data_IF_024429539172
#
_entry.id   IF_024429539172
#
_cell.length_a   1.000
_cell.length_b   1.000
_cell.length_c   1.000
_cell.angle_alpha   90.00
_cell.angle_beta   90.00
_cell.angle_gamma   90.00
#
_symmetry.space_group_name_H-M   'P 1'
#
loop_
_entity.id
_entity.type
_entity.pdbx_description
1 polymer ?
#
# COMPACT_ATOMS: atom_id res chain seq x y z
N UNK A 1 14.18 11.46 -7.67
CA UNK A 1 15.21 10.53 -8.12
C UNK A 1 13.88 9.39 -8.99
N UNK A 2 14.57 8.94 -10.11
CA UNK A 2 14.06 7.88 -10.60
C UNK A 2 13.82 6.67 -10.18
N UNK A 3 12.88 5.96 -10.05
CA UNK A 3 13.34 4.80 -9.60
C UNK A 3 13.31 4.14 -10.74
N UNK A 4 14.84 2.92 -10.53
CA UNK A 4 15.30 2.28 -11.74
C UNK A 4 14.49 1.29 -12.70
N UNK A 5 14.73 0.75 -13.63
CA UNK A 5 14.15 -0.29 -14.20
C UNK A 5 14.40 -1.68 -13.77
N UNK A 6 15.18 -1.80 -12.90
CA UNK A 6 15.78 -3.15 -12.25
C UNK A 6 15.09 -3.08 -10.77
N UNK A 7 14.18 -2.67 -10.45
CA UNK A 7 12.92 -3.12 -8.84
C UNK A 7 12.93 -4.42 -8.91
N UNK A 8 13.85 -5.60 -8.10
CA UNK A 8 13.44 -6.78 -7.91
C UNK A 8 12.43 -6.75 -6.80
N UNK A 9 11.91 -7.73 -6.82
CA UNK A 9 10.83 -8.26 -5.70
C UNK A 9 11.70 -9.74 -4.94
N UNK A 10 11.25 -9.39 -3.99
CA UNK A 10 11.64 -10.81 -3.09
C UNK A 10 10.45 -12.17 -3.31
N UNK A 11 11.23 -13.15 -3.89
CA UNK A 11 9.80 -14.77 -3.56
C UNK A 11 10.14 -15.11 -2.47
N UNK A 12 8.83 -15.84 -2.40
CA UNK A 12 8.34 -16.54 -1.35
C UNK A 12 8.17 -17.97 -1.82
N UNK A 13 8.05 -18.57 -0.37
CA UNK A 13 7.85 -20.35 0.00
C UNK A 13 6.06 -19.69 0.16
N UNK A 14 5.23 -20.49 0.06
CA UNK A 14 3.67 -20.11 0.78
C UNK A 14 3.60 -20.20 2.46
N UNK A 15 4.89 -20.49 3.12
CA UNK A 15 5.05 -20.27 4.30
C UNK A 15 6.05 -18.97 4.68
N UNK A 16 6.04 -18.53 3.60
CA UNK A 16 6.62 -16.91 3.72
C UNK A 16 8.33 -17.00 3.94
N UNK A 17 8.40 -17.43 3.64
CA UNK A 17 10.12 -17.62 3.70
C UNK A 17 10.89 -17.60 2.06
N UNK A 18 11.79 -16.54 2.24
CA UNK A 18 12.55 -15.57 1.01
C UNK A 18 13.40 -17.06 0.53
N UNK A 19 13.03 -16.97 -1.17
CA UNK A 19 13.28 -18.54 -1.78
C UNK A 19 15.04 -17.74 -2.51
N UNK A 20 14.24 -16.26 -3.31
CA UNK A 20 15.24 -15.64 -4.15
C UNK A 20 14.58 -14.63 -4.47
N UNK A 21 15.05 -13.56 -5.46
CA UNK A 21 14.70 -12.34 -6.17
C UNK A 21 14.55 -12.68 -7.89
N UNK A 22 13.58 -11.62 -8.10
CA UNK A 22 13.43 -11.90 -9.23
C UNK A 22 13.26 -10.20 -9.81
N UNK A 23 12.97 -10.00 -11.21
CA UNK A 23 12.80 -8.87 -11.80
C UNK A 23 11.46 -8.50 -11.43
N UNK A 24 11.01 -7.07 -10.89
CA UNK A 24 9.44 -6.64 -10.64
C UNK A 24 8.69 -6.73 -12.19
N UNK A 25 9.46 -5.93 -13.04
CA UNK A 25 8.51 -5.67 -14.73
C UNK A 25 8.19 -7.43 -14.87
N UNK A 26 9.10 -8.25 -14.83
CA UNK A 26 9.11 -9.35 -15.74
C UNK A 26 8.59 -10.77 -15.24
N UNK A 27 8.00 -10.32 -13.46
CA UNK A 27 7.65 -11.48 -12.31
C UNK A 27 6.03 -11.22 -12.79
N UNK A 28 5.48 -10.36 -13.32
CA UNK A 28 4.18 -9.66 -12.98
C UNK A 28 3.34 -10.25 -14.11
N UNK A 29 2.99 -11.44 -14.40
CA UNK A 29 2.00 -12.38 -15.59
C UNK A 29 1.21 -12.86 -14.96
N UNK A 30 0.77 -13.99 -16.01
CA UNK A 30 -0.12 -14.77 -15.89
C UNK A 30 0.06 -15.86 -14.69
N UNK A 31 1.18 -15.80 -14.27
CA UNK A 31 1.87 -17.03 -13.79
C UNK A 31 3.14 -16.30 -12.39
N UNK A 32 2.38 -15.15 -11.95
CA UNK A 32 3.05 -14.48 -10.84
C UNK A 32 3.48 -15.51 -9.70
N UNK A 33 4.57 -15.51 -9.45
CA UNK A 33 5.17 -15.90 -7.77
C UNK A 33 5.32 -15.66 -7.08
N UNK A 34 4.87 -16.25 -5.66
CA UNK A 34 4.61 -15.42 -4.86
C UNK A 34 5.49 -14.94 -4.15
N UNK A 35 5.33 -13.26 -3.49
CA UNK A 35 6.52 -12.89 -3.27
C UNK A 35 5.88 -11.72 -2.52
N UNK A 36 6.80 -11.06 -1.97
CA UNK A 36 6.76 -10.18 -0.56
C UNK A 36 6.05 -8.49 -1.13
N UNK A 37 5.36 -8.21 -0.44
CA UNK A 37 4.93 -7.24 -0.81
C UNK A 37 4.28 -6.00 0.98
N UNK A 38 4.30 -4.92 0.54
CA UNK A 38 3.46 -3.97 1.73
C UNK A 38 2.10 -3.22 1.47
N UNK A 39 1.34 -3.05 2.43
CA UNK A 39 0.24 -2.33 1.81
C UNK A 39 -0.03 -1.20 3.07
N UNK A 40 0.30 0.29 2.70
CA UNK A 40 -0.47 1.37 3.58
C UNK A 40 -1.60 1.92 3.66
N UNK A 41 -2.35 2.64 4.85
CA UNK A 41 -3.18 3.15 5.04
C UNK A 41 -2.41 4.20 5.79
N UNK A 42 -2.74 5.50 4.91
CA UNK A 42 -2.33 6.78 5.37
C UNK A 42 -3.28 7.73 6.04
N UNK A 43 -3.36 8.96 7.40
CA UNK A 43 -4.20 9.37 7.65
C UNK A 43 -3.63 10.39 8.41
N UNK A 44 -4.19 11.45 8.15
CA UNK A 44 -4.01 12.98 8.08
C UNK A 44 -4.36 13.32 9.75
N UNK A 45 -4.27 13.75 10.29
CA UNK A 45 -4.00 14.78 11.71
C UNK A 45 -5.75 15.15 12.27
N UNK A 46 -6.77 15.12 11.47
CA UNK A 46 -8.04 15.08 11.13
C UNK A 46 -8.73 13.43 11.09
N UNK A 47 -7.80 12.52 10.99
CA UNK A 47 -8.30 11.06 10.85
C UNK A 47 -9.09 10.87 9.52
N UNK A 48 -9.28 11.50 8.36
CA UNK A 48 -9.30 11.51 7.02
C UNK A 48 -8.27 10.74 6.38
N UNK A 49 -8.52 9.17 5.90
CA UNK A 49 -7.67 8.35 5.08
C UNK A 49 -7.67 8.98 3.53
N UNK A 50 -5.99 8.48 3.31
CA UNK A 50 -5.59 9.18 1.79
C UNK A 50 -6.13 7.98 0.94
N UNK A 51 -6.85 8.18 0.04
CA UNK A 51 -7.40 7.52 -1.25
C UNK A 51 -6.44 8.00 -2.29
N UNK A 52 -6.09 6.73 -3.66
CA UNK A 52 -4.85 7.50 -4.54
C UNK A 52 -5.49 6.09 -5.79
N UNK A 53 -5.46 7.11 -6.48
CA UNK A 53 -5.79 6.62 -7.74
C UNK A 53 -4.38 6.34 -8.57
N UNK A 54 -3.84 4.85 -8.96
CA UNK A 54 -3.01 4.91 -9.93
C UNK A 54 -2.74 5.46 -10.97
N UNK A 55 -1.38 5.87 -11.31
CA UNK A 55 -1.00 6.68 -12.58
C UNK A 55 -1.85 5.67 -13.81
N UNK A 56 -1.75 5.85 -14.81
CA UNK A 56 -2.57 5.27 -16.11
C UNK A 56 -1.34 4.72 -17.15
N UNK A 57 0.10 5.69 -16.54
CA UNK A 57 1.53 4.61 -16.79
C UNK A 57 1.67 3.18 -15.79
N UNK A 58 0.86 2.95 -14.84
CA UNK A 58 1.25 1.64 -14.58
C UNK A 58 1.29 0.36 -15.47
N UNK A 59 1.74 -0.31 -15.33
CA UNK A 59 1.84 -1.83 -15.77
C UNK A 59 0.13 -2.62 -15.05
N UNK A 60 0.39 -2.39 -13.82
CA UNK A 60 -0.53 -3.17 -13.58
C UNK A 60 -1.84 -2.51 -13.05
N UNK A 61 -2.79 -2.62 -12.71
CA UNK A 61 -4.06 -1.77 -12.29
C UNK A 61 -4.05 -0.27 -12.60
N UNK A 62 -3.79 0.22 -14.14
CA UNK A 62 -3.94 1.94 -14.53
C UNK A 62 -4.87 2.26 -13.76
N UNK A 63 -5.00 3.80 -13.61
CA UNK A 63 -6.44 4.19 -13.27
C UNK A 63 -7.25 4.27 -11.83
N UNK A 64 -6.75 2.35 -11.39
CA UNK A 64 -7.62 2.12 -10.14
C UNK A 64 -7.37 2.83 -9.05
N UNK A 65 -8.60 3.36 -8.44
CA UNK A 65 -8.62 4.06 -6.88
C UNK A 65 -8.19 2.50 -5.82
N UNK A 66 -7.07 3.09 -5.03
CA UNK A 66 -6.79 2.29 -4.25
C UNK A 66 -6.50 2.44 -2.89
N UNK A 67 -5.85 2.35 -1.64
CA UNK A 67 -5.34 2.74 -0.14
C UNK A 67 -4.07 3.32 -1.19
N UNK A 68 -3.64 4.07 0.29
CA UNK A 68 -2.72 5.09 0.03
C UNK A 68 -1.35 4.90 -0.62
N UNK A 69 -0.77 3.72 -0.36
CA UNK A 69 0.32 3.11 -1.25
C UNK A 69 0.97 1.80 -0.91
N UNK A 70 1.41 1.27 -2.06
CA UNK A 70 1.52 -0.56 -1.83
C UNK A 70 2.97 -0.61 -2.78
N UNK A 71 3.53 -1.64 -2.28
CA UNK A 71 4.57 -1.74 -2.98
C UNK A 71 5.32 -3.07 -2.82
N UNK A 72 6.43 -2.78 -2.92
CA UNK A 72 7.72 -4.24 -2.73
C UNK A 72 8.46 -3.81 -1.63
N UNK A 73 9.14 -4.89 -0.37
CA UNK A 73 10.16 -4.40 -0.17
C UNK A 73 11.75 -4.99 -1.06
N UNK A 74 12.79 -4.21 -1.12
CA UNK A 74 13.65 -4.38 -1.40
C UNK A 74 14.47 -6.04 -1.20
N UNK A 75 15.47 -6.43 -1.79
CA UNK A 75 16.20 -7.28 -1.36
C UNK A 75 16.72 -6.92 0.21
N UNK A 76 16.94 -7.88 1.27
CA UNK A 76 17.10 -7.15 2.35
C UNK A 76 16.59 -5.58 3.22
N UNK A 77 15.60 -5.60 2.60
CA UNK A 77 14.85 -4.31 3.44
C UNK A 77 13.54 -4.87 3.99
N UNK A 78 13.54 -4.16 4.92
CA UNK A 78 12.12 -4.49 5.78
C UNK A 78 10.97 -4.25 5.37
N UNK A 79 9.64 -4.92 5.31
CA UNK A 79 8.56 -4.24 5.32
C UNK A 79 8.21 -2.48 5.63
N UNK A 80 8.08 -2.43 6.63
CA UNK A 80 8.59 -1.04 7.19
C UNK A 80 9.19 -0.03 6.42
N UNK A 81 10.81 -0.58 6.48
CA UNK A 81 11.46 0.23 5.68
C UNK A 81 11.32 0.85 3.78
N UNK A 82 10.27 -0.17 3.80
CA UNK A 82 9.70 -0.24 2.25
C UNK A 82 8.64 1.05 2.33
N UNK A 83 7.62 0.70 3.31
CA UNK A 83 6.89 1.49 3.63
C UNK A 83 7.02 2.73 3.62
N UNK A 84 7.96 3.60 4.12
CA UNK A 84 8.47 4.96 4.63
C UNK A 84 9.08 5.14 2.90
N UNK A 85 9.86 4.57 2.41
CA UNK A 85 11.00 4.65 0.42
C UNK A 85 9.48 5.20 0.16
N UNK A 86 8.57 4.30 -0.01
CA UNK A 86 7.34 4.47 -1.05
C UNK A 86 6.96 5.61 -0.84
N UNK A 87 6.14 5.78 0.33
CA UNK A 87 5.76 6.97 0.83
C UNK A 87 6.53 8.43 0.22
N UNK A 88 7.70 8.38 0.36
CA UNK A 88 8.23 9.19 0.14
C UNK A 88 8.41 9.93 -1.44
N UNK A 89 8.71 8.62 -1.62
CA UNK A 89 9.04 8.42 -3.39
C UNK A 89 7.37 8.72 -4.29
N UNK A 90 6.46 8.00 -4.10
CA UNK A 90 4.71 8.22 -4.95
C UNK A 90 4.60 9.46 -4.17
N UNK A 91 4.36 9.62 -2.86
CA UNK A 91 3.46 10.94 -2.27
C UNK A 91 4.31 11.96 -1.63
N UNK A 92 5.55 12.10 -2.00
CA UNK A 92 6.28 13.10 -1.22
C UNK A 92 6.20 12.94 0.61
N UNK A 93 6.09 12.09 1.17
CA UNK A 93 5.42 11.75 2.11
C UNK A 93 6.05 11.49 3.33
N UNK A 94 7.41 12.18 4.17
CA UNK A 94 8.30 11.73 4.71
C UNK A 94 7.88 11.42 5.99
N UNK A 95 7.83 10.13 6.88
CA UNK A 95 7.32 9.73 7.91
C UNK A 95 8.35 9.06 8.90
N UNK A 96 8.46 8.40 9.87
CA UNK A 96 9.62 8.03 11.08
C UNK A 96 9.11 6.86 10.81
N UNK A 97 9.64 5.70 11.77
CA UNK A 97 9.04 4.20 12.24
C UNK A 97 7.83 4.88 13.25
N UNK A 98 8.20 5.31 14.11
CA UNK A 98 7.14 4.82 15.21
C UNK A 98 5.69 5.53 14.59
N UNK A 99 5.43 6.46 13.18
CA UNK A 99 4.51 6.35 12.49
C UNK A 99 4.06 5.99 12.18
N UNK A 100 4.02 4.38 11.92
CA UNK A 100 4.05 3.28 11.12
C UNK A 100 3.31 2.01 12.36
N UNK A 101 2.21 1.74 12.04
CA UNK A 101 1.37 1.06 12.80
C UNK A 101 1.03 -0.31 11.97
N UNK A 102 1.72 -1.66 12.33
CA UNK A 102 1.02 -2.79 11.61
C UNK A 102 -0.33 -3.23 12.00
N UNK A 103 -1.02 -3.54 11.19
CA UNK A 103 -2.88 -3.78 11.40
C UNK A 103 -2.77 -4.96 10.43
N UNK A 104 -2.63 -5.56 9.69
CA UNK A 104 -3.10 -6.92 9.23
C UNK A 104 -1.70 -7.35 9.25
N UNK A 105 -1.00 -7.80 9.72
CA UNK A 105 0.99 -8.62 9.72
C UNK A 105 0.56 -9.77 8.49
N UNK A 106 0.08 -10.64 8.54
CA UNK A 106 -0.47 -11.72 8.02
C UNK A 106 -1.05 -11.55 6.41
N UNK A 107 -1.47 -10.31 6.57
CA UNK A 107 -2.43 -10.33 5.34
C UNK A 107 -1.64 -11.15 3.63
N UNK A 108 -2.75 -11.44 2.95
CA UNK A 108 -2.39 -12.36 1.85
C UNK A 108 -3.62 -12.50 0.34
N UNK A 109 -3.19 -12.29 -0.33
CA UNK A 109 -4.08 -11.90 -1.69
C UNK A 109 -3.59 -12.69 -2.41
N UNK A 110 -4.46 -12.79 -3.72
CA UNK A 110 -4.25 -13.28 -5.32
C UNK A 110 -5.24 -12.22 -5.80
N UNK A 111 -5.05 -11.65 -6.83
CA UNK A 111 -6.19 -11.03 -7.73
C UNK A 111 -5.38 -10.70 -9.23
N UNK A 112 -6.11 -11.12 -10.06
CA UNK A 112 -5.95 -10.83 -11.28
C UNK A 112 -6.81 -9.89 -12.10
N UNK A 113 -5.62 -8.78 -13.21
CA UNK A 113 -6.72 -8.18 -14.27
C UNK A 113 -6.28 -8.29 -15.57
N UNK A 114 -6.53 -8.92 -16.57
CA UNK A 114 -6.27 -8.62 -17.83
C UNK A 114 -5.22 -9.88 -18.02
N UNK A 115 -5.56 -10.54 -17.24
CA UNK A 115 -4.64 -11.66 -17.38
C UNK A 115 -3.28 -11.55 -16.53
N UNK A 116 -2.88 -10.35 -16.04
CA UNK A 116 -1.98 -10.22 -15.10
C UNK A 116 -2.60 -10.22 -13.63
N UNK A 117 -1.39 -11.37 -12.78
CA UNK A 117 -1.83 -11.92 -11.68
C UNK A 117 -0.77 -10.97 -10.30
N UNK A 118 -1.45 -10.78 -9.25
CA UNK A 118 -0.55 -10.42 -8.12
C UNK A 118 -0.57 -11.32 -6.95
N UNK A 119 0.12 -11.82 -6.75
CA UNK A 119 0.38 -13.09 -5.59
C UNK A 119 1.10 -13.18 -4.61
N UNK A 120 0.73 -11.96 -3.49
CA UNK A 120 1.35 -11.54 -2.48
C UNK A 120 0.84 -11.76 -0.74
N UNK A 121 2.21 -11.82 -0.34
CA UNK A 121 2.25 -11.55 0.52
C UNK A 121 2.51 -10.75 1.33
N UNK A 122 1.78 -10.01 2.06
CA UNK A 122 1.43 -8.16 1.86
C UNK A 122 0.76 -7.68 3.36
N UNK A 123 2.06 -7.86 4.59
CA UNK A 123 1.44 -7.25 5.41
C UNK A 123 0.82 -5.51 5.66
N UNK A 124 -0.14 -5.08 5.90
CA UNK A 124 -0.98 -4.41 6.18
C UNK A 124 -0.40 -3.18 7.11
N UNK A 125 -0.12 -1.93 7.04
CA UNK A 125 0.42 -1.01 7.79
C UNK A 125 -0.84 0.33 7.58
N UNK A 126 -0.80 0.69 8.64
CA UNK A 126 -1.50 2.31 9.15
C UNK A 126 -0.13 3.19 9.35
N UNK A 127 -0.46 4.45 8.59
CA UNK A 127 0.33 5.83 8.53
C UNK A 127 0.02 6.74 9.29
N UNK A 128 0.19 7.85 10.12
CA UNK A 128 0.07 8.91 10.44
C UNK A 128 0.81 10.18 9.68
N UNK A 129 0.45 11.39 9.01
CA UNK A 129 1.34 12.17 8.73
C UNK A 129 0.65 13.66 9.19
N UNK A 130 1.36 14.46 8.82
CA UNK A 130 1.23 15.85 9.30
C UNK A 130 1.38 16.95 8.38
N UNK A 131 1.49 16.15 6.61
CA UNK A 131 1.84 17.18 5.88
C UNK A 131 1.11 16.59 4.44
N UNK A 132 1.08 17.21 3.60
CA UNK A 132 -0.05 17.23 2.66
C UNK A 132 1.17 16.19 1.39
N UNK A 133 0.37 15.35 0.56
CA UNK A 133 1.18 14.48 -0.12
C UNK A 133 1.39 15.50 -1.77
N UNK A 134 2.60 15.17 -1.74
CA UNK A 134 3.26 15.89 -3.43
C UNK A 134 3.19 14.83 -4.13
N UNK A 135 2.14 14.37 -5.33
CA UNK A 135 2.55 12.65 -5.31
C UNK A 135 3.39 12.87 -6.69
N UNK A 136 3.94 11.57 -6.92
CA UNK A 136 4.81 11.98 -8.05
C UNK A 136 3.87 11.12 -9.37
N UNK A 137 3.69 12.26 -10.58
CA UNK A 137 2.73 11.82 -11.12
C UNK A 137 3.01 10.34 -12.53
N UNK A 138 4.38 10.10 -12.09
CA UNK A 138 4.83 9.09 -12.99
C UNK A 138 3.95 7.25 -11.63
N UNK A 139 3.61 7.53 -10.96
CA UNK A 139 2.95 7.02 -9.81
C UNK A 139 1.61 6.84 -9.37
N UNK A 140 1.24 8.22 -9.07
CA UNK A 140 -0.13 8.43 -8.94
C UNK A 140 -0.76 8.90 -9.74
N UNK A 141 -1.98 9.42 -10.61
CA UNK A 141 -2.47 10.15 -11.04
C UNK A 141 -3.72 10.98 -10.37
N UNK A 142 -4.37 10.62 -9.25
CA UNK A 142 -4.96 11.54 -8.49
C UNK A 142 -4.97 11.12 -6.47
N UNK A 143 -5.22 12.05 -5.97
CA UNK A 143 -5.24 11.72 -4.59
C UNK A 143 -6.82 12.11 -4.15
N UNK A 144 -7.26 11.44 -2.84
CA UNK A 144 -8.34 12.45 -2.17
C UNK A 144 -8.26 11.85 -0.95
N UNK A 145 -8.33 12.91 0.32
CA UNK A 145 -8.35 12.85 1.67
C UNK A 145 -10.10 12.50 1.78
N UNK A 146 -10.63 11.39 2.25
CA UNK A 146 -11.85 10.70 2.52
C UNK A 146 -12.48 10.35 3.72
N UNK A 147 -13.37 10.42 4.70
CA UNK A 147 -13.43 10.30 6.18
C UNK A 147 -13.29 8.65 5.96
N UNK A 148 -12.86 8.42 7.15
CA UNK A 148 -12.57 7.04 8.03
C UNK A 148 -14.04 6.65 8.62
N UNK A 149 -14.68 5.36 8.32
CA UNK A 149 -14.30 4.67 6.86
C UNK A 149 -14.51 5.04 5.76
N UNK A 150 -14.48 4.27 5.06
CA UNK A 150 -14.34 4.71 3.80
C UNK A 150 -15.82 4.31 2.88
N UNK A 151 -16.96 4.87 2.53
CA UNK A 151 -18.30 5.01 2.76
C UNK A 151 -18.65 4.34 0.85
N UNK A 152 -18.24 4.61 0.13
CA UNK A 152 -17.85 4.47 -1.07
C UNK A 152 -16.87 3.40 -1.26
N UNK A 153 -17.03 2.42 -1.69
CA UNK A 153 -15.94 1.41 -2.24
C UNK A 153 -16.08 1.12 -3.70
N UNK A 154 -16.73 1.81 -4.50
CA UNK A 154 -16.97 0.61 -6.13
C UNK A 154 -15.92 1.27 -6.38
N UNK A 155 -15.14 0.58 -7.57
CA UNK A 155 -14.12 0.16 -8.30
C UNK A 155 -12.56 1.19 -7.45
N UNK A 156 -12.51 0.26 -6.26
CA UNK A 156 -11.74 0.61 -5.58
C UNK A 156 -10.94 -1.35 -6.03
N UNK A 157 -9.13 -0.86 -5.89
CA UNK A 157 -8.80 -2.08 -6.00
C UNK A 157 -9.15 -3.60 -5.25
N UNK A 158 -9.34 -4.33 -5.56
CA UNK A 158 -9.14 -5.98 -5.34
C UNK A 158 -8.87 -5.91 -3.72
N UNK A 159 -7.18 -5.65 -3.80
CA UNK A 159 -6.79 -5.55 -1.88
C UNK A 159 -7.17 -4.96 -1.36
N UNK A 160 -7.72 -3.81 -1.50
CA UNK A 160 -8.20 -2.93 -0.77
C UNK A 160 -9.58 -3.29 -0.16
N UNK A 161 -10.04 -3.53 -0.94
CA UNK A 161 -11.42 -4.43 -0.45
C UNK A 161 -11.43 -5.30 0.58
N UNK A 162 -10.69 -6.13 -0.05
CA UNK A 162 -10.04 -7.17 1.01
C UNK A 162 -9.73 -6.74 2.67
N UNK A 163 -8.98 -5.81 2.56
CA UNK A 163 -8.48 -5.53 3.54
C UNK A 163 -9.45 -4.27 4.06
N UNK A 164 -10.04 -3.53 3.37
CA UNK A 164 -10.92 -3.02 4.19
C UNK A 164 -12.35 -3.23 4.74
N UNK A 165 -12.59 -4.48 4.56
CA UNK A 165 -13.75 -5.60 5.31
C UNK A 165 -12.73 -6.25 6.70
N UNK A 166 -11.39 -6.33 6.46
CA UNK A 166 -11.01 -6.70 8.15
C UNK A 166 -10.49 -5.29 8.53
N UNK A 167 -10.02 -3.79 8.10
CA UNK A 167 -9.94 -3.06 9.32
C UNK A 167 -10.73 -2.28 10.29
N UNK A 168 -12.42 -2.80 9.19
CA UNK A 168 -13.04 -1.89 9.79
C UNK A 168 -13.70 -2.65 10.99
N UNK A 169 -13.43 -1.74 12.43
CA UNK A 169 -13.56 -2.25 13.64
C UNK A 169 -12.16 -2.46 13.95
N UNK A 170 -11.56 -2.78 13.26
CA UNK A 170 -10.13 -3.32 13.88
C UNK A 170 -9.40 -2.21 15.02
N UNK A 171 -9.12 -2.76 16.12
CA UNK A 171 -8.55 -2.13 17.27
C UNK A 171 -7.37 -0.97 17.12
N UNK A 172 -6.14 -1.12 16.51
CA UNK A 172 -5.29 -0.99 16.21
C UNK A 172 -5.46 0.57 15.42
N UNK A 173 -6.64 0.69 14.12
CA UNK A 173 -7.37 1.88 13.44
C UNK A 173 -7.13 2.67 15.01
N UNK A 174 -7.69 2.55 16.10
CA UNK A 174 -8.02 3.64 16.71
C UNK A 174 -7.15 4.07 17.17
N UNK A 175 -5.96 3.99 17.09
CA UNK A 175 -4.21 4.63 17.43
C UNK A 175 -4.32 5.37 16.59
N UNK A 176 -4.36 5.36 14.95
CA UNK A 176 -3.93 6.17 13.96
C UNK A 176 -5.31 7.42 13.46
N UNK A 177 -6.53 7.47 14.75
CA UNK A 177 -7.43 8.31 14.52
C UNK A 177 -7.11 9.52 15.83
N UNK A 178 -7.76 10.54 15.67
CA UNK A 178 -7.69 11.80 16.47
C UNK A 178 -8.49 10.86 17.84
N UNK A 179 -7.83 11.26 19.26
CA UNK A 179 -8.18 11.67 19.94
C UNK A 179 -9.26 12.11 20.69
N UNK A 180 -10.61 11.69 20.79
CA UNK A 180 -11.67 12.29 20.89
C UNK A 180 -11.58 13.57 21.92
N UNK A 181 -10.86 14.74 21.68
CA UNK A 181 -11.20 15.89 22.21
C UNK A 181 -11.12 16.76 21.27
N UNK A 182 -11.91 18.01 21.03
CA UNK A 182 -13.28 18.52 21.66
C UNK A 182 -14.10 18.88 20.62
N UNK A 183 -15.55 18.03 20.09
CA UNK A 183 -16.73 18.71 20.08
C UNK A 183 -17.03 19.58 21.03
N UNK A 184 -16.36 21.29 20.61
CA UNK A 184 -17.24 22.50 21.52
C UNK A 184 -17.86 23.19 20.60
#
# INVERSE_FOLDING_TARGET
MAVPDDELIVLLTEDGQPTGTAPKLASHHGDTPLHAAFSSYVFDASGRFLLTRRALSKKTWPGVWTNSCCGHPAPGESAVAAVRRRLAYELGLHVEIDEIVPLLPDFRYRAELDGIVENEICPVFGVRVNSEPVPNPDEVEEYRWVSWPVADRAGLSPWSLLQLDELEGHPAITTLLPTGEARR
#
